data_IF_045232880550
#
_entry.id   IF_045232880550
#
_cell.length_a   1.000
_cell.length_b   1.000
_cell.length_c   1.000
_cell.angle_alpha   90.00
_cell.angle_beta   90.00
_cell.angle_gamma   90.00
#
_symmetry.space_group_name_H-M   'P 1'
#
loop_
_entity.id
_entity.type
_entity.pdbx_description
1 polymer ?
#
# COMPACT_ATOMS: atom_id res chain seq x y z
N UNK A 1 5.44 -65.59 -15.37
CA UNK A 1 4.24 -64.33 -15.48
C UNK A 1 4.68 -63.61 -14.68
N UNK A 2 5.38 -62.44 -14.67
CA UNK A 2 5.51 -61.62 -13.56
C UNK A 2 4.82 -60.45 -13.56
N UNK A 3 3.57 -60.05 -12.91
CA UNK A 3 2.68 -58.79 -13.57
C UNK A 3 3.23 -57.96 -12.46
N UNK A 4 4.03 -56.51 -13.14
CA UNK A 4 4.70 -55.22 -12.62
C UNK A 4 3.15 -54.69 -12.54
N UNK A 5 2.86 -54.08 -11.56
CA UNK A 5 2.43 -53.11 -10.88
C UNK A 5 2.75 -51.95 -11.08
N UNK A 6 2.90 -51.15 -11.96
CA UNK A 6 2.90 -49.73 -12.17
C UNK A 6 2.16 -48.94 -11.30
N UNK A 7 2.88 -48.12 -10.05
CA UNK A 7 2.41 -47.75 -9.19
C UNK A 7 2.31 -46.08 -10.08
N UNK A 8 1.58 -45.54 -10.30
CA UNK A 8 1.61 -44.08 -11.16
C UNK A 8 1.49 -43.29 -9.70
N UNK A 9 2.04 -42.77 -8.98
CA UNK A 9 2.32 -41.62 -7.84
C UNK A 9 1.95 -40.76 -9.09
N UNK A 10 0.64 -40.13 -9.05
CA UNK A 10 0.47 -38.59 -8.76
C UNK A 10 0.85 -37.60 -8.18
N UNK A 11 1.71 -37.30 -7.99
CA UNK A 11 2.18 -35.91 -7.71
C UNK A 11 1.33 -34.81 -7.67
N UNK A 12 0.54 -34.79 -7.08
CA UNK A 12 -0.40 -33.46 -6.64
C UNK A 12 0.17 -32.07 -6.34
N UNK A 13 1.12 -31.36 -6.99
CA UNK A 13 1.46 -29.94 -6.87
C UNK A 13 0.55 -29.26 -6.33
N UNK A 14 0.76 -28.89 -4.85
CA UNK A 14 -0.18 -28.08 -4.24
C UNK A 14 0.79 -26.52 -4.51
N UNK A 15 -0.17 -26.16 -5.36
CA UNK A 15 0.02 -24.34 -5.53
C UNK A 15 -0.01 -24.08 -3.78
N UNK A 16 0.89 -24.25 -2.75
CA UNK A 16 0.80 -23.29 -1.83
C UNK A 16 1.25 -21.84 -1.99
N UNK A 17 -0.14 -21.01 -2.52
CA UNK A 17 -0.44 -19.46 -2.71
C UNK A 17 0.40 -19.10 -1.33
N UNK A 18 1.77 -18.67 -0.91
CA UNK A 18 1.37 -18.24 0.03
C UNK A 18 1.23 -16.45 -0.18
N UNK A 19 -0.15 -15.80 0.19
CA UNK A 19 -0.85 -14.61 0.36
C UNK A 19 0.15 -14.35 1.57
N UNK A 20 1.01 -13.62 1.61
CA UNK A 20 0.80 -12.63 2.50
C UNK A 20 0.10 -12.30 3.70
N UNK A 21 -0.89 -13.26 4.64
CA UNK A 21 -1.82 -12.90 5.32
C UNK A 21 -1.24 -12.26 6.23
N UNK A 22 -1.06 -10.86 6.63
CA UNK A 22 -1.23 -10.13 8.10
C UNK A 22 -2.13 -9.42 8.36
N UNK A 23 -2.14 -9.21 9.46
CA UNK A 23 -2.88 -8.63 10.02
C UNK A 23 -2.04 -7.59 11.42
N UNK A 24 -2.57 -5.99 11.52
CA UNK A 24 -2.13 -4.66 12.15
C UNK A 24 -2.88 -4.42 12.58
N UNK A 25 -2.56 -4.01 14.29
CA UNK A 25 -3.10 -2.99 15.05
C UNK A 25 -2.98 -1.65 14.61
N UNK A 26 -3.92 -1.00 14.42
CA UNK A 26 -4.19 0.27 14.04
C UNK A 26 -3.64 1.02 15.21
N UNK A 27 -2.23 1.46 15.67
CA UNK A 27 -2.03 1.85 17.14
C UNK A 27 -0.44 2.07 17.26
N UNK A 28 -0.73 3.54 18.11
CA UNK A 28 0.83 3.57 17.67
C UNK A 28 2.41 3.05 18.35
N UNK A 29 3.22 3.20 17.43
CA UNK A 29 4.71 2.02 18.03
C UNK A 29 4.34 0.99 18.30
N UNK A 30 3.43 0.56 16.56
CA UNK A 30 3.63 -0.84 16.93
C UNK A 30 4.15 -0.79 14.99
N UNK A 31 5.39 -2.22 15.13
CA UNK A 31 6.15 -2.37 13.94
C UNK A 31 5.38 -2.43 12.75
N UNK A 32 5.54 -2.25 11.24
CA UNK A 32 5.20 -2.52 10.11
C UNK A 32 4.95 -3.82 9.66
N UNK A 33 4.42 -4.91 9.37
CA UNK A 33 4.42 -6.16 8.71
C UNK A 33 5.31 -5.65 7.56
N UNK A 34 6.08 -6.91 7.15
CA UNK A 34 6.58 -6.58 5.65
C UNK A 34 5.10 -7.12 4.94
N UNK A 35 4.74 -7.06 3.52
CA UNK A 35 4.05 -6.91 2.33
C UNK A 35 4.64 -6.16 1.39
N UNK A 36 3.92 -7.14 0.39
CA UNK A 36 4.54 -6.59 -1.18
C UNK A 36 3.00 -5.49 -1.80
N UNK A 37 4.31 -4.42 -1.94
CA UNK A 37 3.36 -3.66 -2.74
C UNK A 37 3.86 -3.48 -4.01
N UNK A 38 2.94 -3.32 -5.20
CA UNK A 38 3.27 -3.63 -6.71
C UNK A 38 2.27 -2.24 -7.20
N UNK A 39 3.34 -1.40 -7.97
CA UNK A 39 3.31 -0.37 -8.46
C UNK A 39 2.15 -0.97 -9.89
N UNK A 40 1.86 0.23 -10.52
CA UNK A 40 0.83 0.34 -11.45
C UNK A 40 1.04 -0.23 -12.97
N UNK A 41 2.05 -0.64 -12.70
CA UNK A 41 2.94 -1.29 -14.09
C UNK A 41 3.50 -2.73 -13.69
N UNK A 42 2.97 -3.15 -12.52
CA UNK A 42 2.66 -4.79 -11.85
C UNK A 42 4.26 -5.12 -11.15
N UNK A 43 5.49 -4.25 -11.14
CA UNK A 43 6.93 -4.17 -10.32
C UNK A 43 6.57 -4.51 -9.01
N UNK A 44 7.08 -5.39 -8.57
CA UNK A 44 7.05 -4.92 -6.40
C UNK A 44 7.83 -4.73 -5.93
N UNK A 45 7.90 -4.32 -4.68
CA UNK A 45 8.59 -4.33 -3.48
C UNK A 45 8.13 -4.67 -2.33
N UNK A 46 9.02 -4.86 -1.70
CA UNK A 46 8.67 -5.00 -0.10
C UNK A 46 8.46 -3.85 0.75
N UNK A 47 7.23 -3.78 1.14
CA UNK A 47 7.16 -2.47 2.37
C UNK A 47 8.43 -1.52 3.40
N UNK A 48 9.16 -2.96 3.84
CA UNK A 48 10.34 -2.87 4.59
C UNK A 48 11.32 -1.73 3.91
N UNK A 49 11.53 -2.01 2.69
CA UNK A 49 12.97 -1.30 1.67
C UNK A 49 12.63 -0.07 1.60
N UNK A 50 11.16 0.65 2.12
CA UNK A 50 10.64 1.70 2.15
C UNK A 50 10.66 2.69 3.36
N UNK A 51 9.76 1.31 4.27
CA UNK A 51 9.51 1.89 5.85
C UNK A 51 11.31 2.35 6.33
N UNK A 52 12.42 1.49 6.26
CA UNK A 52 13.38 1.39 7.32
C UNK A 52 14.35 1.66 6.21
N UNK A 53 14.21 2.97 5.28
CA UNK A 53 15.49 3.77 4.50
C UNK A 53 16.25 4.86 5.29
N UNK A 54 15.44 5.30 6.47
CA UNK A 54 15.88 5.86 7.16
C UNK A 54 15.00 7.87 7.05
N UNK A 55 13.96 7.62 5.83
CA UNK A 55 13.07 8.34 5.95
C UNK A 55 11.73 8.58 6.95
N UNK A 56 10.84 9.31 6.97
CA UNK A 56 9.72 9.14 7.30
C UNK A 56 8.88 9.02 6.38
N UNK A 57 8.11 8.41 6.67
CA UNK A 57 6.76 7.74 5.35
C UNK A 57 5.40 8.16 5.24
N UNK A 58 4.85 8.90 4.58
CA UNK A 58 3.39 9.46 4.61
C UNK A 58 2.90 8.23 4.01
N UNK A 59 2.27 6.85 4.65
CA UNK A 59 1.75 5.99 4.33
C UNK A 59 -0.06 6.53 3.61
N UNK A 60 -0.64 5.88 2.85
CA UNK A 60 -1.63 6.88 2.49
C UNK A 60 -2.38 5.58 1.90
N UNK A 61 -4.17 4.85 2.51
CA UNK A 61 -4.75 3.93 1.93
C UNK A 61 -5.95 4.87 1.31
N UNK A 62 -6.08 4.45 0.02
CA UNK A 62 -7.12 5.39 -0.83
C UNK A 62 -7.75 4.58 -1.80
N UNK A 63 -8.76 5.30 -2.29
CA UNK A 63 -9.74 5.14 -3.50
C UNK A 63 -9.82 6.13 -4.21
N UNK A 64 -10.00 5.73 -5.45
CA UNK A 64 -9.93 6.75 -6.56
C UNK A 64 -11.22 7.26 -6.94
N UNK A 65 -12.43 6.56 -6.46
CA UNK A 65 -13.98 6.57 -6.43
C UNK A 65 -14.19 7.70 -5.19
N UNK A 66 -13.29 7.66 -4.25
CA UNK A 66 -13.38 8.26 -2.94
C UNK A 66 -13.50 10.00 -3.16
N UNK A 67 -14.40 10.77 -2.46
CA UNK A 67 -14.36 12.12 -2.92
C UNK A 67 -13.31 12.73 -2.00
N UNK A 68 -13.18 12.30 -0.60
CA UNK A 68 -12.48 12.87 -0.25
C UNK A 68 -10.88 12.69 0.08
N UNK A 69 -10.68 11.29 -0.88
CA UNK A 69 -9.12 10.67 -1.25
C UNK A 69 -8.96 11.91 -2.27
N UNK A 70 -9.98 11.92 -3.11
CA UNK A 70 -9.88 13.29 -4.69
C UNK A 70 -9.47 14.96 -4.27
N UNK A 71 -9.99 15.20 -2.92
CA UNK A 71 -9.45 16.45 -2.47
C UNK A 71 -8.54 16.20 -1.25
N UNK A 72 -8.17 15.35 -1.45
CA UNK A 72 -6.77 15.64 -0.49
C UNK A 72 -5.76 14.56 -1.52
N UNK A 73 -5.88 14.17 -2.01
CA UNK A 73 -4.35 13.62 -2.90
C UNK A 73 -3.74 15.05 -4.07
N UNK A 74 -4.31 16.19 -4.31
CA UNK A 74 -3.85 17.39 -4.92
C UNK A 74 -3.12 17.83 -4.00
N UNK A 75 -3.48 18.16 -2.56
CA UNK A 75 -2.34 18.56 -1.31
C UNK A 75 -1.62 17.62 -1.03
N UNK A 76 -1.52 16.43 -1.13
CA UNK A 76 -0.66 15.76 -1.17
C UNK A 76 0.52 15.79 -1.92
N UNK A 77 -0.06 15.90 -3.54
CA UNK A 77 1.12 16.11 -4.54
C UNK A 77 2.13 17.48 -4.38
N UNK A 78 1.67 18.32 -4.03
CA UNK A 78 2.21 19.66 -3.78
C UNK A 78 3.50 18.75 -2.44
N UNK A 79 2.62 18.33 -1.12
CA UNK A 79 4.04 18.09 -0.15
C UNK A 79 5.14 17.64 -0.92
N UNK A 80 4.51 16.18 -1.74
CA UNK A 80 5.38 15.25 -2.09
C UNK A 80 6.42 16.25 -3.17
N UNK A 81 6.34 17.01 -4.06
CA UNK A 81 7.14 17.98 -4.75
C UNK A 81 8.40 18.96 -4.31
N UNK A 82 8.02 19.81 -2.93
CA UNK A 82 8.42 20.08 -1.91
C UNK A 82 9.97 18.88 -1.10
N UNK A 83 9.22 18.01 -0.93
CA UNK A 83 9.75 17.15 0.16
C UNK A 83 9.86 15.51 0.07
N UNK A 84 10.40 15.27 -1.07
CA UNK A 84 10.64 13.82 -1.82
C UNK A 84 11.77 13.57 -1.53
N UNK A 85 12.81 14.48 -0.92
CA UNK A 85 14.11 14.17 -1.15
C UNK A 85 14.31 13.77 0.45
N UNK A 86 13.26 14.33 1.53
CA UNK A 86 13.83 13.80 3.09
C UNK A 86 12.02 12.96 3.66
N UNK A 87 10.87 13.13 3.13
CA UNK A 87 9.92 12.20 3.11
C UNK A 87 9.48 11.25 1.77
N UNK A 88 9.50 9.73 2.70
CA UNK A 88 8.42 8.84 1.33
C UNK A 88 7.13 9.10 1.40
N UNK A 89 6.73 9.45 0.31
CA UNK A 89 4.91 9.11 0.01
C UNK A 89 4.68 7.91 -0.87
N UNK A 90 3.69 7.01 -0.16
CA UNK A 90 3.39 5.98 -0.73
C UNK A 90 2.01 5.86 -0.68
N UNK A 91 0.85 5.91 -1.52
CA UNK A 91 -0.38 5.55 -1.84
C UNK A 91 -0.50 4.63 -2.33
N UNK A 92 -1.69 3.92 -1.89
CA UNK A 92 -1.89 2.45 -2.33
C UNK A 92 -3.25 2.56 -2.24
N UNK A 93 -3.84 2.23 -3.71
CA UNK A 93 -4.94 2.57 -4.09
C UNK A 93 -5.41 1.22 -3.16
N UNK A 94 -7.25 0.97 -2.82
CA UNK A 94 -7.42 0.04 -2.12
C UNK A 94 -8.81 -0.42 -2.67
N UNK A 95 -9.46 -2.07 -2.39
CA UNK A 95 -10.78 -2.38 -3.16
C UNK A 95 -11.49 -1.58 -3.95
N UNK A 96 -10.44 -1.07 -5.24
CA UNK A 96 -10.63 0.03 -5.89
C UNK A 96 -11.28 -0.93 -7.40
N UNK A 97 -12.01 -0.75 -8.32
CA UNK A 97 -12.69 -0.63 -9.86
C UNK A 97 -11.74 -1.36 -10.05
N UNK A 98 -10.87 -1.29 -11.51
CA UNK A 98 -9.73 -1.75 -12.25
C UNK A 98 -8.60 -1.05 -12.24
N UNK A 99 -7.34 -1.56 -12.42
CA UNK A 99 -6.14 -1.16 -12.64
C UNK A 99 -5.91 0.04 -13.16
N UNK A 100 -6.93 -0.16 -14.38
CA UNK A 100 -6.58 1.01 -15.74
C UNK A 100 -7.52 2.14 -15.19
N UNK A 101 -8.70 1.85 -13.96
CA UNK A 101 -9.27 3.01 -13.61
C UNK A 101 -8.28 4.06 -13.01
N UNK A 102 -7.90 3.05 -11.84
CA UNK A 102 -6.93 3.42 -10.99
C UNK A 102 -5.49 4.66 -11.89
N UNK A 103 -5.19 3.75 -13.37
CA UNK A 103 -4.14 4.45 -14.28
C UNK A 103 -4.75 5.47 -14.50
N UNK A 104 -5.81 5.63 -14.79
CA UNK A 104 -6.36 6.70 -15.58
C UNK A 104 -6.60 7.93 -14.89
N UNK A 105 -7.02 7.92 -13.55
CA UNK A 105 -7.29 8.91 -12.39
C UNK A 105 -5.67 9.09 -12.11
N UNK A 106 -5.17 8.83 -11.99
CA UNK A 106 -3.46 8.95 -11.50
C UNK A 106 -2.73 9.85 -12.26
N UNK A 107 -2.93 9.54 -13.98
CA UNK A 107 -2.68 9.86 -15.04
C UNK A 107 -2.96 11.19 -15.50
N UNK A 108 -4.45 11.52 -15.10
CA UNK A 108 -5.31 12.47 -15.64
C UNK A 108 -4.97 13.57 -14.30
N UNK A 109 -4.71 13.59 -12.97
CA UNK A 109 -4.78 14.03 -12.11
C UNK A 109 -3.06 14.74 -11.91
N UNK A 110 -2.00 13.72 -13.41
CA UNK A 110 -0.40 14.46 -13.71
C UNK A 110 0.46 14.06 -12.10
N UNK A 111 -0.68 12.84 -10.89
CA UNK A 111 0.68 13.02 -9.87
C UNK A 111 1.63 12.04 -10.32
N UNK A 112 3.17 12.26 -9.36
CA UNK A 112 4.10 12.38 -9.50
C UNK A 112 5.09 11.28 -8.00
N UNK A 113 4.17 11.40 -6.89
CA UNK A 113 4.59 10.52 -5.89
C UNK A 113 4.45 9.18 -6.16
N UNK A 114 5.11 7.89 -5.76
CA UNK A 114 4.60 6.41 -5.93
C UNK A 114 3.43 6.35 -5.51
N UNK A 115 2.39 5.45 -6.38
CA UNK A 115 1.61 4.95 -6.38
C UNK A 115 1.58 3.13 -6.37
N UNK A 116 0.57 2.58 -5.58
CA UNK A 116 0.76 1.47 -5.77
C UNK A 116 -1.19 0.39 -5.51
N UNK A 117 -1.04 -0.66 -5.99
CA UNK A 117 -2.46 -1.26 -6.25
C UNK A 117 -2.57 -2.15 -5.44
N UNK A 118 -3.61 -2.77 -4.67
CA UNK A 118 -3.97 -3.65 -3.84
C UNK A 118 -4.88 -4.35 -4.64
N UNK A 119 -4.29 -5.46 -5.42
CA UNK A 119 -5.10 -6.06 -6.43
C UNK A 119 -5.56 -7.42 -5.87
N UNK A 120 -5.51 -8.12 -4.73
CA UNK A 120 -5.76 -9.30 -3.94
C UNK A 120 -6.40 -8.52 -2.80
N UNK A 121 -6.48 -7.59 -2.71
CA UNK A 121 -6.99 -7.13 -1.34
C UNK A 121 -6.08 -7.46 -0.15
N UNK A 122 -5.23 -7.68 -0.06
CA UNK A 122 -4.21 -8.55 1.22
C UNK A 122 -3.85 -7.10 2.03
N UNK A 123 -3.88 -5.80 1.31
CA UNK A 123 -3.60 -4.59 2.25
C UNK A 123 -4.35 -4.09 3.09
N UNK A 124 -6.00 -4.22 2.06
CA UNK A 124 -7.41 -3.65 3.05
C UNK A 124 -7.40 -4.77 4.17
N UNK A 125 -7.61 -5.51 3.53
CA UNK A 125 -7.90 -6.74 5.11
C UNK A 125 -6.73 -6.99 6.40
N UNK A 126 -5.30 -6.79 5.96
CA UNK A 126 -4.39 -7.28 6.24
C UNK A 126 -4.31 -5.57 7.38
N UNK A 127 -4.85 -4.48 7.37
CA UNK A 127 -5.14 -3.16 7.75
C UNK A 127 -6.69 -3.21 7.89
N UNK A 128 -7.15 -4.14 7.75
CA UNK A 128 -8.88 -4.10 8.58
C UNK A 128 -9.45 -2.42 8.16
N UNK A 129 -9.16 -2.13 6.97
CA UNK A 129 -9.61 -1.20 6.15
C UNK A 129 -11.26 -0.78 6.03
N UNK A 130 -12.07 -0.18 6.84
CA UNK A 130 -13.37 0.34 6.91
C UNK A 130 -14.04 1.47 5.87
N UNK A 131 -12.64 2.25 5.92
CA UNK A 131 -13.05 3.54 5.31
C UNK A 131 -11.69 4.32 4.21
N UNK A 132 -11.70 5.06 3.49
CA UNK A 132 -10.61 5.61 3.47
C UNK A 132 -10.96 6.87 2.67
N UNK A 133 -10.06 8.03 3.10
CA UNK A 133 -9.02 7.99 3.24
C UNK A 133 -8.19 7.35 4.56
N UNK A 134 -7.12 6.54 4.72
CA UNK A 134 -6.29 6.26 5.79
C UNK A 134 -4.97 6.65 5.61
N UNK A 135 -4.73 7.24 6.55
CA UNK A 135 -3.01 8.00 6.19
C UNK A 135 -2.24 7.57 7.71
N UNK A 136 -1.34 6.76 7.85
CA UNK A 136 -0.25 7.14 8.54
C UNK A 136 1.24 7.79 8.44
N UNK A 137 1.84 8.15 9.31
CA UNK A 137 3.07 8.36 9.38
C UNK A 137 3.48 7.25 10.00
N UNK A 138 4.64 7.09 9.47
CA UNK A 138 5.64 5.77 9.49
C UNK A 138 6.72 6.26 9.79
N UNK A 139 7.60 5.71 10.98
CA UNK A 139 9.21 6.26 11.26
C UNK A 139 9.62 4.91 11.70
N UNK A 140 11.08 4.76 11.28
CA UNK A 140 11.72 3.44 11.92
C UNK A 140 10.94 1.93 11.78
N UNK A 141 10.18 1.84 10.04
CA UNK A 141 9.17 1.05 10.49
C UNK A 141 7.76 0.74 11.45
N UNK A 142 7.53 1.64 12.12
CA UNK A 142 6.71 1.85 13.28
C UNK A 142 5.51 3.24 13.06
N UNK A 143 4.44 2.83 13.17
CA UNK A 143 3.74 3.72 12.92
C UNK A 143 3.43 4.73 14.05
N UNK A 144 4.26 5.92 13.66
CA UNK A 144 4.15 7.46 14.85
C UNK A 144 3.31 8.23 14.91
N UNK A 145 2.19 7.90 13.68
CA UNK A 145 0.68 8.65 14.04
C UNK A 145 0.19 8.37 12.94
N UNK A 146 -1.08 8.70 13.20
CA UNK A 146 -2.42 8.00 12.70
C UNK A 146 -3.12 9.83 12.59
N UNK A 147 -2.53 10.13 11.14
CA UNK A 147 -2.93 11.54 10.54
C UNK A 147 -4.14 11.39 10.56
N UNK A 148 -4.68 12.66 11.24
CA UNK A 148 -6.60 13.44 11.77
C UNK A 148 -6.47 14.18 10.01
N UNK A 149 -8.12 13.33 9.83
CA UNK A 149 -9.39 13.50 8.68
C UNK A 149 -9.45 15.31 8.54
N UNK A 150 -9.68 15.74 7.67
CA UNK A 150 -9.14 15.78 6.28
C UNK A 150 -7.28 16.20 6.23
N UNK A 151 -6.36 15.78 5.85
CA UNK A 151 -4.78 15.71 5.83
C UNK A 151 -5.05 17.20 4.24
N UNK A 152 -4.16 17.96 4.45
CA UNK A 152 -3.65 19.78 3.45
C UNK A 152 -2.48 19.68 3.66
N UNK A 153 -1.95 20.37 2.28
CA UNK A 153 -0.73 20.53 2.71
C UNK A 153 0.05 21.21 3.47
N UNK A 154 -0.62 21.93 4.55
CA UNK A 154 -0.17 22.61 6.53
C UNK A 154 -0.15 21.80 7.04
N UNK A 155 -1.23 20.94 7.43
CA UNK A 155 -1.15 19.49 8.02
C UNK A 155 -0.14 19.06 7.68
N UNK A 156 0.21 18.19 6.97
CA UNK A 156 1.34 17.90 6.56
C UNK A 156 2.80 18.36 6.94
N UNK A 157 3.03 19.57 6.20
CA UNK A 157 4.22 20.12 7.15
C UNK A 157 4.00 20.40 8.15
N UNK A 158 3.09 20.18 8.62
CA UNK A 158 3.76 20.60 10.67
C UNK A 158 3.77 18.65 11.16
N UNK A 159 3.28 18.04 10.19
CA UNK A 159 3.36 16.82 10.94
C UNK A 159 4.49 15.77 10.34
N UNK A 160 5.77 16.57 9.56
CA UNK A 160 6.67 15.98 9.03
C UNK A 160 8.22 16.82 9.05
#
# INVERSE_FOLDING_TARGET
MKKIVLFLSMLLLFNISFGNEFHIEKKLNVDMPTFILKDLDGKTTESKNIFKNGKKTLFILAAEWCPHCRAELPEVQKFYEKYKDKVNVVVVFLGSSSLEEVKGYVSNSEFTFPVYYDDDNNILEGFDIQSVPFNFKISNNKIEEILELPVNYDSLVKSF
#
